data_IF_603957653237
#
_entry.id   IF_603957653237
#
_cell.length_a   1.000
_cell.length_b   1.000
_cell.length_c   1.000
_cell.angle_alpha   90.00
_cell.angle_beta   90.00
_cell.angle_gamma   90.00
#
_symmetry.space_group_name_H-M   'P 1'
#
loop_
_entity.id
_entity.type
_entity.pdbx_description
1 polymer ?
#
# COMPACT_ATOMS: atom_id res chain seq x y z
N UNK A 1 2.74 -34.32 -37.85
CA UNK A 1 1.49 -34.10 -37.33
C UNK A 1 1.81 -33.50 -36.15
N UNK A 2 0.98 -31.90 -36.33
CA UNK A 2 1.26 -31.15 -34.98
C UNK A 2 0.09 -31.31 -34.88
N UNK A 3 -0.71 -31.68 -33.36
CA UNK A 3 -1.72 -31.58 -33.11
C UNK A 3 -1.97 -30.80 -32.70
N UNK A 4 -3.02 -29.44 -33.54
CA UNK A 4 -3.51 -28.32 -33.14
C UNK A 4 -4.64 -28.43 -32.11
N UNK A 5 -3.28 -28.02 -30.63
CA UNK A 5 -4.31 -27.53 -29.37
C UNK A 5 -5.15 -26.34 -29.86
N UNK A 6 -6.81 -26.87 -29.49
CA UNK A 6 -7.76 -26.10 -29.53
C UNK A 6 -8.34 -26.40 -28.25
N UNK A 7 -7.70 -24.77 -27.56
CA UNK A 7 -8.57 -24.57 -26.42
C UNK A 7 -10.00 -24.85 -26.27
N UNK A 8 -10.42 -25.64 -25.22
CA UNK A 8 -11.79 -25.75 -25.67
C UNK A 8 -12.51 -24.76 -24.25
N UNK A 9 -11.84 -23.55 -24.21
CA UNK A 9 -12.73 -22.41 -22.95
C UNK A 9 -12.63 -21.42 -23.78
N UNK A 10 -13.48 -20.62 -24.80
CA UNK A 10 -13.18 -19.40 -25.50
C UNK A 10 -13.05 -18.19 -24.52
N UNK A 11 -12.16 -18.15 -23.29
CA UNK A 11 -12.49 -17.25 -22.43
C UNK A 11 -11.12 -17.33 -21.28
N UNK A 12 -10.45 -18.07 -21.17
CA UNK A 12 -9.97 -18.43 -20.01
C UNK A 12 -8.63 -18.82 -21.51
N UNK A 13 -7.34 -18.15 -21.81
CA UNK A 13 -6.10 -18.57 -22.21
C UNK A 13 -5.32 -19.38 -21.44
N UNK A 14 -5.52 -20.25 -22.15
CA UNK A 14 -4.57 -22.43 -21.21
C UNK A 14 -2.96 -21.32 -20.56
N UNK A 15 -2.44 -21.88 -20.22
CA UNK A 15 -0.51 -21.74 -19.91
C UNK A 15 -0.13 -21.34 -21.21
N UNK A 16 -0.68 -22.23 -22.12
CA UNK A 16 0.63 -22.06 -23.61
C UNK A 16 0.12 -20.51 -23.96
N UNK A 17 -1.10 -20.72 -24.07
CA UNK A 17 -1.73 -19.12 -24.95
C UNK A 17 -0.97 -17.88 -23.56
N UNK A 18 -1.10 -18.18 -22.42
CA UNK A 18 -0.81 -17.11 -21.82
C UNK A 18 0.85 -16.58 -21.90
N UNK A 19 1.84 -18.18 -22.26
CA UNK A 19 3.18 -17.57 -22.15
C UNK A 19 3.36 -17.35 -23.57
N UNK A 20 2.21 -17.00 -25.10
CA UNK A 20 2.56 -16.62 -26.21
C UNK A 20 2.11 -15.29 -25.82
N UNK A 21 1.74 -15.24 -25.28
CA UNK A 21 0.96 -13.30 -24.99
C UNK A 21 2.45 -12.81 -23.81
N UNK A 22 2.79 -13.57 -23.18
CA UNK A 22 3.88 -13.25 -22.24
C UNK A 22 5.37 -13.00 -23.07
N UNK A 23 5.23 -13.87 -24.02
CA UNK A 23 6.23 -13.58 -24.99
C UNK A 23 6.32 -12.48 -26.23
N UNK A 24 5.10 -12.06 -26.38
CA UNK A 24 4.70 -10.83 -27.40
C UNK A 24 5.16 -9.70 -26.38
N UNK A 25 4.89 -9.67 -25.03
CA UNK A 25 5.06 -8.28 -24.33
C UNK A 25 6.44 -7.65 -24.40
N UNK A 26 7.37 -9.53 -24.03
CA UNK A 26 8.67 -9.30 -23.64
C UNK A 26 9.85 -8.67 -24.77
N UNK A 27 8.58 -9.30 -26.56
CA UNK A 27 9.44 -8.85 -27.37
C UNK A 27 9.11 -7.26 -27.47
N UNK A 28 8.16 -6.76 -27.03
CA UNK A 28 7.76 -5.26 -27.42
C UNK A 28 8.41 -4.27 -26.53
N UNK A 29 8.02 -4.69 -25.26
CA UNK A 29 8.60 -3.81 -24.20
C UNK A 29 10.23 -4.49 -23.22
N UNK A 30 10.97 -5.45 -23.97
CA UNK A 30 12.11 -6.11 -23.23
C UNK A 30 11.27 -6.68 -22.34
N UNK A 31 12.52 -7.78 -21.94
CA UNK A 31 12.55 -8.73 -21.25
C UNK A 31 12.70 -8.15 -19.91
N UNK A 32 13.47 -6.85 -19.59
CA UNK A 32 14.39 -6.63 -18.15
C UNK A 32 13.15 -5.45 -17.72
N UNK A 33 11.82 -4.65 -18.92
CA UNK A 33 11.20 -3.97 -18.61
C UNK A 33 9.87 -4.32 -17.27
N UNK A 34 9.22 -5.32 -17.95
CA UNK A 34 8.31 -5.83 -17.22
C UNK A 34 9.13 -6.09 -15.52
N UNK A 35 9.92 -6.74 -15.20
CA UNK A 35 10.45 -7.07 -13.66
C UNK A 35 11.19 -5.56 -12.91
N UNK A 36 11.69 -5.19 -13.71
CA UNK A 36 12.05 -3.87 -13.37
C UNK A 36 11.05 -3.07 -13.11
N UNK A 37 10.00 -2.82 -13.74
CA UNK A 37 8.44 -2.02 -13.38
C UNK A 37 7.95 -2.90 -11.89
N UNK A 38 7.79 -3.86 -11.90
CA UNK A 38 7.34 -4.68 -10.78
C UNK A 38 8.51 -4.75 -9.48
N UNK A 39 9.78 -4.30 -9.54
CA UNK A 39 10.11 -4.26 -8.53
C UNK A 39 10.34 -2.87 -8.01
N UNK A 40 10.21 -2.11 -8.96
CA UNK A 40 10.33 -0.28 -8.45
C UNK A 40 8.62 -0.05 -7.68
N UNK A 41 7.45 -0.73 -8.11
CA UNK A 41 6.44 -0.66 -7.84
C UNK A 41 6.05 -1.33 -6.53
N UNK A 42 6.54 -2.78 -6.84
CA UNK A 42 6.71 -3.20 -5.37
C UNK A 42 7.42 -2.56 -4.32
N UNK A 43 8.40 -2.10 -4.55
CA UNK A 43 9.04 -1.35 -3.30
C UNK A 43 8.34 -0.15 -2.94
N UNK A 44 7.52 0.64 -3.81
CA UNK A 44 6.86 1.91 -3.86
C UNK A 44 5.67 1.14 -2.88
N UNK A 45 4.73 0.35 -2.80
CA UNK A 45 3.65 -0.49 -2.82
C UNK A 45 4.43 -0.56 -1.27
N UNK A 46 5.27 -1.41 -1.02
CA UNK A 46 5.78 -1.94 0.26
C UNK A 46 6.11 -0.75 1.57
N UNK A 47 7.00 0.30 0.77
CA UNK A 47 7.12 1.72 1.90
C UNK A 47 5.65 1.93 1.93
N UNK A 48 4.56 2.07 0.97
CA UNK A 48 3.89 3.05 1.64
C UNK A 48 2.80 1.89 2.25
N UNK A 49 2.82 0.52 2.58
CA UNK A 49 1.86 -0.16 3.20
C UNK A 49 2.42 0.00 4.91
N UNK A 50 3.70 -0.05 4.93
CA UNK A 50 4.81 -0.05 6.00
C UNK A 50 4.10 1.80 6.83
N UNK A 51 4.38 2.84 5.93
CA UNK A 51 4.19 3.94 6.33
C UNK A 51 2.13 4.06 6.86
N UNK A 52 1.60 3.48 6.03
CA UNK A 52 -0.12 3.19 6.59
C UNK A 52 0.00 2.68 8.04
N UNK A 53 0.78 1.40 8.37
CA UNK A 53 0.65 0.71 9.43
C UNK A 53 1.05 1.22 10.58
N UNK A 54 2.14 2.07 10.19
CA UNK A 54 2.90 3.21 11.37
C UNK A 54 1.76 4.29 12.03
N UNK A 55 0.79 4.77 11.03
CA UNK A 55 0.16 5.61 11.35
C UNK A 55 -1.19 5.29 12.06
N UNK A 56 -1.57 4.39 11.48
CA UNK A 56 -2.97 3.23 12.20
C UNK A 56 -2.04 2.76 13.65
N UNK A 57 -0.84 2.26 13.77
CA UNK A 57 -0.23 1.85 15.16
C UNK A 57 -0.53 3.60 15.76
N UNK A 58 -0.10 4.52 15.40
CA UNK A 58 0.20 6.06 16.13
C UNK A 58 -1.32 6.17 16.70
N UNK A 59 -2.08 6.35 15.65
CA UNK A 59 -3.80 7.13 16.10
C UNK A 59 -4.16 6.03 17.25
N UNK A 60 -3.79 4.52 16.46
CA UNK A 60 -4.33 3.77 17.73
C UNK A 60 -3.98 4.28 19.29
N UNK A 61 -2.47 4.44 19.49
CA UNK A 61 -1.72 5.00 20.32
C UNK A 61 -2.34 6.49 21.12
N UNK A 62 -2.30 7.00 20.36
CA UNK A 62 -3.63 8.18 20.17
C UNK A 62 -4.62 8.57 20.99
N UNK A 63 -6.17 7.59 20.29
CA UNK A 63 -7.21 7.34 21.05
C UNK A 63 -6.55 6.78 22.43
N UNK A 64 -5.86 5.79 22.88
CA UNK A 64 -5.85 5.10 24.39
C UNK A 64 -4.87 6.18 24.91
N UNK A 65 -4.27 7.30 25.02
CA UNK A 65 -3.68 7.84 25.65
C UNK A 65 -5.07 9.48 26.40
N UNK A 66 -5.66 9.59 24.95
CA UNK A 66 -6.65 10.79 25.75
C UNK A 66 -8.24 10.12 26.75
N UNK A 67 -7.88 9.14 27.18
CA UNK A 67 -8.57 8.47 28.48
C UNK A 67 -7.93 8.84 29.69
N UNK A 68 -6.98 9.16 29.80
CA UNK A 68 -5.87 9.33 31.10
C UNK A 68 -5.42 10.83 31.30
N UNK A 69 -5.88 12.28 30.63
CA UNK A 69 -5.82 13.37 30.37
C UNK A 69 -6.63 14.57 30.41
N UNK A 70 -7.94 14.10 31.53
CA UNK A 70 -8.85 15.01 32.37
C UNK A 70 -8.23 15.30 33.74
N UNK A 71 -7.50 15.08 34.39
CA UNK A 71 -7.06 16.27 35.30
C UNK A 71 -5.73 16.92 35.56
N UNK A 72 -5.81 18.04 35.99
CA UNK A 72 -4.92 18.72 36.32
C UNK A 72 -4.13 19.74 34.81
N UNK A 73 -4.25 20.89 34.82
CA UNK A 73 -4.17 21.86 34.82
C UNK A 73 -4.73 23.01 34.07
N UNK A 74 -5.24 24.12 35.04
CA UNK A 74 -5.46 25.78 34.66
C UNK A 74 -6.42 26.22 35.92
N UNK A 75 -6.05 26.44 36.92
CA UNK A 75 -6.07 27.08 38.29
C UNK A 75 -4.54 27.67 38.44
N UNK A 76 -4.02 28.96 37.60
CA UNK A 76 -3.42 30.05 38.57
C UNK A 76 -3.21 30.80 37.20
N UNK A 77 -3.93 31.69 36.81
CA UNK A 77 -3.84 33.34 36.47
C UNK A 77 -4.49 33.66 36.13
N UNK A 78 -5.38 34.48 37.24
CA UNK A 78 -6.15 35.25 36.67
C UNK A 78 -6.67 35.89 38.32
N UNK A 79 -5.42 36.26 39.46
CA UNK A 79 -5.38 37.20 40.27
C UNK A 79 -4.63 38.35 40.41
N UNK A 80 -4.62 39.41 39.68
CA UNK A 80 -4.23 40.83 39.96
C UNK A 80 -5.26 41.78 39.04
N UNK A 81 -6.40 41.89 39.17
CA UNK A 81 -7.39 43.37 39.26
C UNK A 81 -8.26 43.28 40.87
N UNK A 82 -7.36 43.92 41.56
CA UNK A 82 -8.20 45.13 42.72
C UNK A 82 -7.44 45.56 43.86
N UNK A 83 -6.77 46.39 43.72
CA UNK A 83 -6.14 47.01 44.70
C UNK A 83 -5.23 48.30 44.20
N UNK A 84 -5.69 49.72 43.36
CA UNK A 84 -5.57 50.65 43.97
C UNK A 84 -7.05 51.63 42.47
#
# INVERSE_FOLDING_TARGET
>A
MIETVTPLFPGLPGGPELLIVLLVLVLLFGANKIPKLARSTGQAMGEFKRGREEIEDELSELDEDEAEESTKTKTTTTTTESTE
#
